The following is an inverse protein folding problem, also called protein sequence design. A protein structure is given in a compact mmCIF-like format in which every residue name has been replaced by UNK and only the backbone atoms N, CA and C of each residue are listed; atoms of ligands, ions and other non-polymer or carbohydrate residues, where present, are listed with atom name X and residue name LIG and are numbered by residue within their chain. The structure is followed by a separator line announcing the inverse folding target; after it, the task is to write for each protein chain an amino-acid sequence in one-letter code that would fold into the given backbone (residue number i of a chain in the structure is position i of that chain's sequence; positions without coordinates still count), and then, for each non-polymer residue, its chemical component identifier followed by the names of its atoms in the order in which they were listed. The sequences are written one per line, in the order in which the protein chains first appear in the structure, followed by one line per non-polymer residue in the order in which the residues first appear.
data_IF_983055294216
#
_entry.id   IF_983055294216
#
_cell.length_a   1.000
_cell.length_b   1.000
_cell.length_c   1.000
_cell.angle_alpha   90.00
_cell.angle_beta   90.00
_cell.angle_gamma   90.00
#
_symmetry.space_group_name_H-M   'P 1'
#
loop_
_entity.id
_entity.type
_entity.pdbx_description
1 polymer ?
#
# COMPACT_ATOMS: atom_id res chain seq x y z
N UNK A 1 75.65 -28.12 -28.64
CA UNK A 1 75.29 -28.95 -29.45
C UNK A 1 73.90 -28.13 -30.18
N UNK A 2 72.94 -27.85 -30.77
CA UNK A 2 72.48 -27.50 -30.97
C UNK A 2 70.98 -28.77 -31.54
N UNK A 3 69.70 -29.03 -30.75
CA UNK A 3 68.70 -29.68 -31.26
C UNK A 3 67.68 -28.41 -30.82
N UNK A 4 66.94 -28.69 -32.24
CA UNK A 4 66.10 -28.10 -32.42
C UNK A 4 64.44 -28.87 -32.54
N UNK A 5 63.87 -28.75 -31.85
CA UNK A 5 62.82 -29.50 -31.56
C UNK A 5 61.59 -28.79 -32.53
N UNK A 6 61.56 -29.13 -33.80
CA UNK A 6 59.81 -28.80 -34.56
C UNK A 6 58.58 -29.22 -34.20
N UNK A 7 57.96 -28.37 -33.48
CA UNK A 7 56.50 -28.40 -33.27
C UNK A 7 56.11 -28.41 -34.52
N UNK A 8 55.15 -29.84 -34.72
CA UNK A 8 53.91 -30.38 -35.83
C UNK A 8 52.89 -29.24 -35.71
N UNK A 9 52.84 -28.15 -36.61
CA UNK A 9 51.73 -27.16 -35.99
C UNK A 9 50.20 -28.35 -37.34
N UNK A 10 49.64 -28.72 -36.27
CA UNK A 10 48.42 -29.16 -36.34
C UNK A 10 47.44 -28.26 -36.88
N UNK A 11 47.05 -27.80 -38.08
CA UNK A 11 46.41 -27.11 -38.75
C UNK A 11 44.67 -28.14 -38.03
N UNK A 12 44.70 -27.92 -36.69
CA UNK A 12 42.88 -28.01 -36.89
C UNK A 12 41.66 -27.12 -37.34
N UNK A 13 41.39 -28.06 -38.47
CA UNK A 13 40.59 -27.33 -39.24
C UNK A 13 39.51 -26.35 -38.47
N UNK A 14 38.68 -25.23 -39.00
CA UNK A 14 37.62 -24.76 -38.39
C UNK A 14 36.62 -25.23 -38.46
N UNK A 15 35.96 -26.40 -37.39
CA UNK A 15 35.02 -26.37 -36.80
C UNK A 15 34.18 -25.03 -36.27
N UNK A 16 33.70 -24.72 -37.47
CA UNK A 16 32.72 -23.75 -36.82
C UNK A 16 31.78 -24.76 -36.38
N UNK A 17 31.71 -24.68 -35.36
CA UNK A 17 31.05 -24.98 -34.06
C UNK A 17 29.58 -24.11 -34.53
N UNK A 18 28.49 -25.05 -34.84
CA UNK A 18 27.04 -24.73 -35.70
C UNK A 18 26.39 -23.69 -34.26
N UNK A 19 26.39 -22.64 -34.37
CA UNK A 19 25.46 -21.79 -33.19
C UNK A 19 24.37 -22.19 -32.60
N UNK A 20 24.71 -22.85 -31.56
CA UNK A 20 23.19 -23.82 -30.90
C UNK A 20 22.34 -22.33 -30.78
N UNK A 21 21.35 -22.62 -30.94
CA UNK A 21 20.10 -21.54 -31.30
C UNK A 21 19.48 -21.97 -29.82
N UNK A 22 19.72 -21.06 -29.21
CA UNK A 22 19.26 -20.87 -27.67
C UNK A 22 17.48 -20.19 -27.47
N UNK A 23 16.71 -21.75 -27.50
CA UNK A 23 15.74 -21.60 -26.95
C UNK A 23 14.83 -20.30 -25.81
N UNK A 24 14.51 -19.04 -26.12
CA UNK A 24 14.49 -18.65 -24.96
C UNK A 24 12.17 -18.55 -25.03
N UNK A 25 12.10 -19.19 -23.93
CA UNK A 25 11.21 -18.75 -23.35
C UNK A 25 10.08 -18.08 -22.83
N UNK A 26 9.27 -17.24 -22.83
CA UNK A 26 8.32 -16.40 -22.48
C UNK A 26 6.83 -16.10 -21.96
N UNK A 27 6.27 -14.97 -21.42
CA UNK A 27 4.46 -15.09 -21.26
C UNK A 27 4.54 -13.64 -21.77
N UNK A 28 3.60 -13.52 -22.59
CA UNK A 28 2.73 -12.20 -23.07
C UNK A 28 2.07 -11.65 -21.45
N UNK A 29 2.97 -10.29 -21.26
CA UNK A 29 2.31 -9.97 -19.94
C UNK A 29 3.03 -8.44 -20.08
N UNK A 30 1.63 -7.37 -19.97
CA UNK A 30 1.87 -6.00 -20.52
C UNK A 30 2.31 -5.64 -18.75
N UNK A 31 3.17 -4.64 -18.61
CA UNK A 31 3.85 -4.31 -19.54
C UNK A 31 5.16 -4.93 -19.95
N UNK A 32 6.28 -6.01 -19.29
CA UNK A 32 7.02 -6.17 -19.37
C UNK A 32 7.49 -7.12 -21.10
N UNK A 33 6.42 -7.73 -21.59
CA UNK A 33 6.40 -8.27 -22.58
C UNK A 33 4.71 -8.22 -23.17
N UNK A 34 5.25 -7.41 -24.53
CA UNK A 34 3.94 -6.69 -25.58
C UNK A 34 3.73 -7.88 -26.35
N UNK A 35 3.05 -8.28 -26.99
CA UNK A 35 2.93 -8.63 -28.28
C UNK A 35 2.66 -7.29 -29.62
N UNK A 36 3.32 -7.29 -30.78
CA UNK A 36 3.21 -6.03 -30.80
C UNK A 36 3.12 -6.63 -32.75
N UNK A 37 3.07 -6.40 -33.74
CA UNK A 37 2.81 -6.85 -35.23
C UNK A 37 4.20 -7.46 -35.72
N UNK A 38 5.18 -6.40 -35.15
CA UNK A 38 6.66 -6.65 -35.62
C UNK A 38 7.14 -7.87 -34.45
N UNK A 39 6.88 -8.69 -33.24
CA UNK A 39 6.96 -9.85 -32.75
C UNK A 39 7.16 -9.09 -31.46
N UNK A 40 8.22 -9.76 -30.58
CA UNK A 40 8.04 -9.51 -28.99
C UNK A 40 8.64 -8.18 -28.43
N UNK A 41 7.83 -7.32 -27.61
CA UNK A 41 8.49 -5.81 -27.51
C UNK A 41 8.12 -5.84 -26.20
N UNK A 42 8.77 -4.90 -25.51
CA UNK A 42 9.32 -4.28 -23.60
C UNK A 42 10.58 -4.65 -23.13
N UNK A 43 10.43 -4.11 -22.00
CA UNK A 43 11.57 -4.25 -21.16
C UNK A 43 12.07 -5.57 -20.87
N UNK A 44 11.53 -6.53 -20.50
CA UNK A 44 12.00 -8.42 -20.53
C UNK A 44 13.14 -8.01 -21.94
N UNK A 45 12.11 -8.30 -22.80
CA UNK A 45 12.19 -9.01 -24.46
C UNK A 45 13.91 -7.52 -24.76
N UNK A 46 13.67 -6.30 -24.26
CA UNK A 46 15.05 -5.42 -24.93
C UNK A 46 16.20 -5.81 -23.91
N UNK A 47 15.80 -6.17 -22.91
CA UNK A 47 17.27 -6.50 -21.76
C UNK A 47 18.09 -8.18 -21.92
N UNK A 48 16.70 -8.75 -22.85
CA UNK A 48 17.82 -9.87 -23.08
C UNK A 48 18.06 -10.01 -24.12
N UNK A 49 17.74 -9.25 -25.01
CA UNK A 49 18.71 -9.01 -26.63
C UNK A 49 19.90 -8.25 -26.45
N UNK A 50 19.96 -7.27 -25.68
CA UNK A 50 20.91 -6.72 -25.25
C UNK A 50 22.08 -7.15 -24.53
N UNK A 51 21.77 -8.68 -23.89
CA UNK A 51 22.49 -9.38 -23.38
C UNK A 51 22.83 -10.19 -24.22
N UNK A 52 22.08 -11.38 -24.86
CA UNK A 52 22.23 -12.14 -26.36
C UNK A 52 22.92 -11.26 -27.02
N UNK A 53 23.18 -10.05 -27.29
CA UNK A 53 23.76 -9.60 -28.18
C UNK A 53 25.47 -8.97 -27.82
N UNK A 54 25.40 -9.08 -26.67
CA UNK A 54 26.77 -9.14 -26.25
C UNK A 54 27.67 -10.49 -25.99
N UNK A 55 27.12 -11.17 -25.80
CA UNK A 55 27.35 -12.78 -25.76
C UNK A 55 27.33 -12.85 -26.86
N UNK A 56 27.00 -12.81 -27.72
CA UNK A 56 26.70 -13.50 -29.00
C UNK A 56 25.87 -15.09 -29.56
N UNK A 57 24.54 -14.95 -28.50
CA UNK A 57 24.08 -15.48 -28.79
C UNK A 57 22.83 -15.85 -29.51
N UNK A 58 22.62 -17.02 -30.52
CA UNK A 58 21.59 -17.05 -31.53
C UNK A 58 20.03 -17.54 -30.75
N UNK A 59 18.91 -16.62 -30.55
CA UNK A 59 18.30 -17.04 -30.09
C UNK A 59 17.16 -17.16 -30.52
N UNK A 60 15.81 -17.67 -30.34
CA UNK A 60 14.65 -17.90 -31.21
C UNK A 60 13.77 -18.19 -29.88
N UNK A 61 12.31 -17.22 -29.57
CA UNK A 61 11.35 -16.80 -29.06
C UNK A 61 9.99 -18.06 -28.79
N UNK A 62 10.01 -18.66 -27.82
CA UNK A 62 8.37 -19.01 -27.58
C UNK A 62 7.81 -18.30 -26.63
N UNK A 63 6.76 -17.73 -26.85
CA UNK A 63 5.36 -17.41 -26.26
C UNK A 63 4.69 -18.34 -25.55
N UNK A 64 4.62 -18.70 -24.67
CA UNK A 64 3.98 -19.83 -23.56
C UNK A 64 3.23 -19.44 -22.42
N UNK A 65 2.23 -20.53 -22.41
CA UNK A 65 1.75 -19.52 -20.71
C UNK A 65 2.62 -20.28 -19.61
N UNK A 66 2.76 -19.89 -18.28
CA UNK A 66 3.75 -19.92 -17.03
C UNK A 66 3.77 -21.40 -17.11
N UNK A 67 2.51 -22.21 -16.99
CA UNK A 67 3.23 -23.58 -16.28
C UNK A 67 3.30 -24.27 -17.63
N UNK A 68 3.14 -24.55 -19.21
CA UNK A 68 4.08 -24.57 -19.44
C UNK A 68 5.80 -24.09 -20.03
N UNK A 69 5.94 -22.85 -19.73
CA UNK A 69 7.27 -22.46 -19.65
C UNK A 69 8.45 -23.36 -18.87
N UNK A 70 7.57 -23.49 -17.77
CA UNK A 70 8.07 -23.83 -16.12
C UNK A 70 8.17 -25.75 -16.74
N UNK A 71 7.59 -26.21 -16.57
CA UNK A 71 7.50 -27.62 -16.88
C UNK A 71 8.92 -27.94 -18.82
N UNK A 72 8.38 -26.64 -19.97
CA UNK A 72 9.43 -27.01 -20.77
C UNK A 72 10.88 -26.78 -20.28
N UNK A 73 11.31 -25.85 -19.29
CA UNK A 73 12.49 -25.73 -18.64
C UNK A 73 12.80 -26.52 -18.02
N UNK A 74 12.09 -27.48 -17.43
CA UNK A 74 12.21 -28.26 -16.35
C UNK A 74 12.68 -29.79 -17.56
N UNK A 75 11.97 -29.97 -18.59
CA UNK A 75 12.23 -30.75 -19.56
C UNK A 75 13.20 -30.86 -20.85
N UNK A 76 14.15 -29.64 -20.33
CA UNK A 76 15.24 -29.09 -21.84
C UNK A 76 14.83 -28.66 -23.02
N UNK A 77 13.52 -28.47 -23.05
CA UNK A 77 12.84 -28.03 -24.10
C UNK A 77 12.79 -26.39 -24.08
N UNK A 78 13.53 -25.99 -23.79
CA UNK A 78 13.90 -24.10 -23.11
C UNK A 78 14.39 -24.41 -22.73
N UNK A 79 16.11 -23.52 -22.88
CA UNK A 79 16.99 -23.15 -22.25
C UNK A 79 17.13 -22.31 -20.94
N UNK A 80 16.18 -20.53 -21.72
CA UNK A 80 16.07 -19.89 -20.76
C UNK A 80 15.07 -19.59 -20.62
N UNK A 81 14.27 -19.03 -19.57
CA UNK A 81 12.86 -18.60 -19.37
C UNK A 81 13.39 -16.93 -18.73
N UNK A 82 12.25 -15.66 -19.56
CA UNK A 82 12.31 -14.45 -19.26
C UNK A 82 10.85 -14.23 -19.04
N UNK A 83 9.99 -14.82 -18.33
CA UNK A 83 8.51 -14.57 -17.89
C UNK A 83 8.42 -13.25 -16.79
N UNK A 84 7.79 -12.58 -16.82
CA UNK A 84 7.80 -11.66 -15.63
C UNK A 84 7.25 -12.70 -14.42
N UNK A 85 8.08 -12.65 -13.44
CA UNK A 85 8.02 -13.99 -12.61
C UNK A 85 8.75 -13.85 -11.14
N UNK A 86 7.55 -13.87 -10.59
CA UNK A 86 7.89 -13.56 -8.94
C UNK A 86 9.21 -14.76 -8.69
N UNK A 87 10.15 -14.49 -7.88
CA UNK A 87 10.90 -15.62 -7.29
C UNK A 87 10.29 -16.04 -5.73
N UNK A 88 10.35 -17.26 -5.66
CA UNK A 88 9.62 -17.61 -4.44
C UNK A 88 10.51 -19.12 -3.85
N UNK A 89 10.65 -19.51 -2.93
CA UNK A 89 11.97 -20.61 -2.16
C UNK A 89 10.82 -21.91 -3.12
N UNK A 90 9.40 -22.04 -3.49
CA UNK A 90 9.04 -23.08 -3.80
C UNK A 90 9.49 -23.41 -5.41
N UNK A 91 10.03 -22.19 -6.13
CA UNK A 91 10.31 -22.01 -7.33
C UNK A 91 12.24 -21.88 -7.69
N UNK A 92 12.62 -21.46 -6.37
CA UNK A 92 13.95 -21.52 -6.32
C UNK A 92 14.80 -22.80 -5.80
N UNK A 93 13.98 -23.93 -5.05
CA UNK A 93 13.76 -24.84 -5.06
C UNK A 93 14.38 -26.05 -6.48
N UNK A 94 13.68 -25.34 -7.73
CA UNK A 94 13.58 -26.07 -8.33
C UNK A 94 13.82 -25.63 -9.75
N UNK A 95 14.39 -24.56 -9.82
CA UNK A 95 14.98 -23.91 -10.51
C UNK A 95 16.10 -22.70 -10.29
N UNK A 96 17.11 -22.15 -11.10
CA UNK A 96 18.46 -21.48 -10.89
C UNK A 96 17.93 -20.12 -10.97
N UNK A 97 17.80 -18.83 -10.45
CA UNK A 97 17.51 -17.50 -10.82
C UNK A 97 18.74 -16.81 -11.10
N UNK A 98 18.89 -16.06 -11.71
CA UNK A 98 19.15 -14.47 -11.74
C UNK A 98 19.22 -13.84 -10.75
N UNK A 99 20.04 -12.52 -10.42
CA UNK A 99 19.70 -11.25 -9.98
C UNK A 99 18.51 -10.47 -10.61
N UNK A 100 17.06 -10.11 -9.35
CA UNK A 100 16.13 -9.53 -9.92
C UNK A 100 16.32 -8.33 -11.17
N UNK A 101 15.90 -7.81 -11.91
CA UNK A 101 16.38 -6.70 -12.92
C UNK A 101 14.73 -5.89 -12.77
N UNK A 102 13.83 -6.42 -11.88
CA UNK A 102 12.84 -5.16 -11.52
C UNK A 102 12.10 -5.95 -9.82
N UNK A 103 11.52 -5.13 -9.26
CA UNK A 103 11.26 -5.21 -7.94
C UNK A 103 10.00 -4.60 -7.87
N UNK A 104 9.23 -5.35 -7.73
CA UNK A 104 7.49 -4.73 -7.45
C UNK A 104 6.94 -4.89 -6.23
N UNK A 105 6.38 -4.27 -5.54
CA UNK A 105 5.98 -3.88 -4.08
C UNK A 105 4.19 -4.16 -4.61
N UNK A 106 3.20 -5.06 -3.66
CA UNK A 106 2.25 -5.10 -3.83
C UNK A 106 1.25 -3.93 -3.44
N UNK A 107 0.42 -3.39 -4.44
CA UNK A 107 -0.27 -2.31 -3.84
C UNK A 107 -1.75 -2.45 -4.40
N UNK A 108 -2.65 -1.61 -3.84
CA UNK A 108 -4.06 -1.68 -3.78
C UNK A 108 -4.74 -0.64 -5.06
N UNK A 109 -5.22 -0.57 -5.85
CA UNK A 109 -5.83 -0.03 -6.74
C UNK A 109 -7.16 0.64 -6.42
N UNK A 110 -7.77 1.80 -5.94
CA UNK A 110 -8.81 2.24 -5.41
C UNK A 110 -9.27 3.35 -6.86
N UNK A 111 -11.01 3.13 -7.47
CA UNK A 111 -11.05 4.35 -8.09
C UNK A 111 -11.01 5.39 -7.38
N UNK A 112 -10.42 6.19 -8.09
CA UNK A 112 -10.38 7.70 -7.88
C UNK A 112 -11.81 8.54 -8.03
N UNK A 113 -12.18 8.45 -6.63
CA UNK A 113 -13.53 9.62 -6.45
C UNK A 113 -13.50 10.91 -6.44
N UNK A 114 -14.20 11.69 -7.10
CA UNK A 114 -14.24 13.17 -7.33
C UNK A 114 -13.64 13.86 -5.24
N UNK A 115 -13.46 14.57 -5.23
CA UNK A 115 -12.52 15.33 -4.34
C UNK A 115 -13.84 15.54 -3.38
N UNK A 116 -14.57 16.38 -4.18
CA UNK A 116 -16.04 17.19 -4.20
C UNK A 116 -17.01 15.90 -3.25
N UNK A 117 -16.90 14.55 -3.83
CA UNK A 117 -17.48 13.34 -3.42
C UNK A 117 -17.04 13.18 -2.06
N UNK A 118 -15.80 13.26 -1.89
CA UNK A 118 -14.97 12.96 -0.58
C UNK A 118 -15.72 13.99 0.41
N UNK A 119 -15.29 14.71 0.06
CA UNK A 119 -15.51 16.38 1.03
C UNK A 119 -17.20 15.79 1.53
N UNK A 120 -18.72 16.25 0.74
CA UNK A 120 -19.60 15.36 1.27
C UNK A 120 -20.13 14.10 1.49
N UNK A 121 -18.75 13.12 1.42
CA UNK A 121 -19.25 12.16 2.48
C UNK A 121 -18.63 12.80 3.70
N UNK A 122 -17.28 12.75 4.06
CA UNK A 122 -17.29 13.63 5.63
C UNK A 122 -18.17 14.42 5.85
N UNK A 123 -18.18 15.60 5.08
CA UNK A 123 -19.76 16.28 5.96
C UNK A 123 -21.13 15.44 6.44
N UNK A 124 -20.89 14.29 5.31
CA UNK A 124 -22.22 13.24 5.83
C UNK A 124 -22.38 12.59 6.80
N UNK A 125 -20.85 12.36 7.51
CA UNK A 125 -20.44 11.64 8.34
C UNK A 125 -21.31 12.35 9.92
N UNK A 126 -21.04 13.55 9.73
CA UNK A 126 -21.76 13.97 11.24
C UNK A 126 -23.14 14.53 11.33
N UNK A 127 -24.22 13.52 10.06
CA UNK A 127 -25.13 13.77 10.14
C UNK A 127 -25.59 11.63 10.56
N UNK A 128 -24.68 10.86 10.57
CA UNK A 128 -24.71 9.72 10.48
C UNK A 128 -25.46 9.25 12.51
N UNK A 129 -26.63 8.70 12.40
CA UNK A 129 -27.12 7.91 13.57
C UNK A 129 -25.85 7.79 14.53
N UNK A 130 -24.62 6.95 14.08
CA UNK A 130 -24.08 6.88 15.08
C UNK A 130 -23.14 7.89 15.35
N UNK A 131 -22.92 9.41 14.84
CA UNK A 131 -22.23 10.06 15.42
C UNK A 131 -23.28 11.32 15.83
N UNK A 132 -24.90 10.83 15.77
CA UNK A 132 -25.84 11.75 16.70
C UNK A 132 -25.93 11.30 17.98
N UNK A 133 -26.03 9.74 17.79
CA UNK A 133 -25.94 8.94 19.17
C UNK A 133 -24.27 9.75 20.27
N UNK A 134 -23.82 9.82 19.89
CA UNK A 134 -22.11 9.70 20.57
C UNK A 134 -22.60 11.22 21.04
N UNK A 135 -22.68 12.50 20.04
CA UNK A 135 -22.79 14.04 20.54
C UNK A 135 -24.02 13.61 21.44
N UNK A 136 -25.20 13.13 21.37
CA UNK A 136 -26.27 12.94 22.39
C UNK A 136 -26.21 12.28 23.38
N UNK A 137 -25.20 11.50 23.62
CA UNK A 137 -25.08 11.19 25.16
C UNK A 137 -23.99 12.37 25.55
N UNK A 138 -23.17 12.99 24.77
CA UNK A 138 -22.21 14.13 24.60
C UNK A 138 -23.09 14.78 25.85
N UNK A 139 -23.83 15.67 25.01
CA UNK A 139 -25.00 16.40 25.58
C UNK A 139 -25.64 15.99 26.66
N UNK A 140 -25.78 14.86 26.74
CA UNK A 140 -26.87 14.35 27.95
C UNK A 140 -25.92 14.20 29.35
N UNK A 141 -24.75 13.65 29.20
CA UNK A 141 -23.89 13.93 30.31
C UNK A 141 -23.28 15.58 30.62
N UNK A 142 -23.16 16.37 29.95
CA UNK A 142 -23.28 17.69 30.60
C UNK A 142 -24.52 18.54 30.84
N UNK A 143 -25.61 17.93 30.24
CA UNK A 143 -26.91 18.10 31.29
C UNK A 143 -26.96 17.67 32.30
N UNK A 144 -26.52 16.39 32.56
CA UNK A 144 -26.79 15.87 34.26
C UNK A 144 -25.63 16.76 34.90
N UNK A 145 -24.72 16.62 34.62
CA UNK A 145 -23.82 17.78 34.83
C UNK A 145 -24.03 19.33 35.81
N UNK A 146 -24.49 20.06 34.65
CA UNK A 146 -25.70 21.36 34.59
C UNK A 146 -26.77 21.39 35.58
N UNK A 147 -27.35 20.11 35.19
CA UNK A 147 -28.40 20.30 36.12
C UNK A 147 -28.12 20.20 37.53
N UNK A 148 -27.38 19.36 37.56
CA UNK A 148 -26.93 18.77 39.25
C UNK A 148 -26.17 20.16 39.84
N UNK A 149 -25.63 20.71 38.58
CA UNK A 149 -24.60 22.31 39.71
C UNK A 149 -25.78 23.58 40.18
N UNK A 150 -26.54 23.41 39.05
CA UNK A 150 -28.03 24.32 39.11
C UNK A 150 -28.58 23.82 40.48
N UNK A 151 -28.51 22.66 40.79
CA UNK A 151 -29.73 22.44 41.76
C UNK A 151 -28.88 22.80 43.27
N UNK A 152 -28.13 22.94 43.20
CA UNK A 152 -27.07 23.24 44.23
C UNK A 152 -26.81 24.78 44.69
N UNK A 153 -26.69 25.17 43.34
CA UNK A 153 -26.51 26.17 43.16
C UNK A 153 -27.36 27.50 43.55
N UNK A 154 -28.70 26.98 42.64
CA UNK A 154 -29.97 28.07 42.85
C UNK A 154 -30.59 28.43 44.01
N UNK A 155 -29.83 28.19 44.95
CA UNK A 155 -30.40 28.98 46.15
C UNK A 155 -28.82 30.04 46.78
N UNK A 156 -28.21 30.30 46.38
CA UNK A 156 -26.92 30.74 46.56
C UNK A 156 -26.70 32.21 45.67
N UNK A 157 -26.42 33.36 46.81
CA UNK A 157 -26.30 34.86 45.94
C UNK A 157 -25.00 34.94 45.96
N UNK A 158 -24.69 34.89 44.23
CA UNK A 158 -23.54 35.24 44.27
C UNK A 158 -22.66 34.76 42.93
N UNK A 159 -23.22 33.14 42.91
CA UNK A 159 -22.98 32.21 42.39
C UNK A 159 -22.69 32.00 40.90
N UNK A 160 -23.35 33.06 40.07
CA UNK A 160 -23.70 33.56 38.98
C UNK A 160 -24.74 32.61 38.22
N UNK A 161 -25.36 31.63 38.64
CA UNK A 161 -26.46 30.88 38.27
C UNK A 161 -28.00 31.30 38.64
N UNK A 162 -29.03 31.62 37.61
CA UNK A 162 -30.21 32.96 37.98
C UNK A 162 -30.91 31.14 38.11
N UNK A 163 -32.65 31.84 38.38
CA UNK A 163 -33.56 30.83 39.06
C UNK A 163 -34.20 30.52 37.35
N UNK A 164 -34.86 29.43 37.66
CA UNK A 164 -36.08 28.99 36.45
C UNK A 164 -34.96 28.45 35.64
N UNK A 165 -35.61 28.32 33.98
CA UNK A 165 -34.80 27.56 32.32
C UNK A 165 -33.64 28.73 32.32
N UNK A 166 -33.40 29.98 32.87
CA UNK A 166 -32.14 30.66 32.87
C UNK A 166 -31.11 30.38 33.56
N UNK A 167 -31.72 29.24 34.73
CA UNK A 167 -30.20 29.03 35.35
C UNK A 167 -29.78 27.57 35.27
N UNK A 168 -30.67 26.36 34.68
CA UNK A 168 -30.94 25.77 33.87
C UNK A 168 -29.70 25.70 33.11
N UNK A 169 -29.97 26.95 31.76
CA UNK A 169 -29.02 26.91 30.32
C UNK A 169 -27.41 27.53 31.21
N UNK A 170 -27.41 28.30 32.47
CA UNK A 170 -26.23 28.28 33.07
C UNK A 170 -25.36 27.50 33.85
N UNK A 171 -25.74 26.45 33.89
CA UNK A 171 -25.66 25.19 34.69
C UNK A 171 -25.12 24.42 33.21
N UNK A 172 -25.84 24.02 32.24
CA UNK A 172 -25.12 23.15 31.14
C UNK A 172 -24.31 24.29 30.73
N UNK A 173 -24.30 25.51 30.28
CA UNK A 173 -22.69 26.04 29.99
C UNK A 173 -21.61 26.04 30.68
N UNK A 174 -21.80 26.32 31.87
CA UNK A 174 -20.44 25.96 33.13
C UNK A 174 -20.09 24.41 32.60
N UNK A 175 -21.41 23.36 32.91
CA UNK A 175 -20.55 22.01 32.29
C UNK A 175 -19.85 21.98 31.17
N UNK A 176 -20.24 22.54 29.86
CA UNK A 176 -20.01 22.28 28.81
C UNK A 176 -18.26 23.10 28.61
N UNK A 177 -18.46 24.58 29.27
CA UNK A 177 -17.10 24.99 29.29
C UNK A 177 -16.15 24.55 30.50
N UNK A 178 -16.27 23.42 31.44
CA UNK A 178 -15.45 22.72 32.31
C UNK A 178 -15.29 21.79 31.78
N UNK A 179 -15.64 20.74 31.05
CA UNK A 179 -15.82 19.78 29.98
C UNK A 179 -14.70 20.16 28.86
N UNK A 180 -15.02 21.31 28.35
CA UNK A 180 -14.11 21.54 26.84
C UNK A 180 -12.98 22.61 27.53
N UNK A 181 -12.54 22.63 28.94
CA UNK A 181 -11.32 22.87 29.51
C UNK A 181 -11.09 24.18 29.09
N UNK A 182 -12.44 24.87 28.73
CA UNK A 182 -12.08 26.63 28.12
C UNK A 182 -12.22 27.26 29.71
N UNK A 183 -13.02 26.84 31.01
CA UNK A 183 -12.82 27.88 31.80
C UNK A 183 -12.84 28.85 32.12
N UNK A 184 -14.14 29.88 31.80
CA UNK A 184 -13.73 31.16 31.84
C UNK A 184 -14.07 31.69 32.91
N UNK A 185 -14.72 31.12 34.08
CA UNK A 185 -14.60 31.29 35.69
C UNK A 185 -15.74 32.78 36.03
N UNK A 186 -16.65 33.13 34.72
CA UNK A 186 -17.38 33.60 34.94
C UNK A 186 -18.75 33.13 35.97
N UNK A 187 -18.57 31.47 35.94
CA UNK A 187 -19.66 30.92 37.22
C UNK A 187 -19.08 30.00 37.94
N UNK A 188 -18.70 30.17 39.52
CA UNK A 188 -18.03 29.37 39.72
C UNK A 188 -18.88 28.92 41.10
N UNK A 189 -18.64 27.46 41.45
CA UNK A 189 -19.43 26.83 42.09
C UNK A 189 -19.40 27.09 43.85
N UNK A 190 -19.91 27.63 44.30
CA UNK A 190 -20.04 28.41 46.01
C UNK A 190 -20.42 26.95 47.24
N UNK A 191 -21.09 26.27 46.64
CA UNK A 191 -22.05 25.43 48.02
C UNK A 191 -20.71 23.99 48.02
N UNK A 192 -20.73 23.47 49.18
CA UNK A 192 -20.32 22.38 48.98
C UNK A 192 -20.58 21.31 47.86
N UNK A 193 -21.77 21.09 48.11
CA UNK A 193 -22.34 19.98 47.00
C UNK A 193 -21.93 20.36 45.22
N UNK A 194 -21.92 21.85 44.81
CA UNK A 194 -21.15 22.42 43.87
C UNK A 194 -19.70 21.78 43.50
N UNK A 195 -19.13 22.20 44.63
CA UNK A 195 -17.84 22.01 44.48
C UNK A 195 -16.81 20.36 44.93
N UNK A 196 -18.51 19.43 45.13
CA UNK A 196 -17.70 18.14 44.75
C UNK A 196 -18.23 17.37 43.50
N UNK A 197 -19.00 18.05 42.50
CA UNK A 197 -19.65 18.06 41.26
C UNK A 197 -18.75 18.43 40.22
N UNK A 198 -18.40 19.69 40.75
CA UNK A 198 -16.95 20.49 39.62
C UNK A 198 -15.39 19.54 39.82
#
# INVERSE_FOLDING_TARGET
RRLIFLLPILLANGLHAAQDTLVVGTKVAAPFVNATDQGLAGPSVWLWENVAREQGFVCTYRPLPLDSLLLGLEQGHIDVCLPPLTITAEREARFDFTAPYYIAYGSVLQRSRSGWRKALSFLGSFFSITFLRALGALVLVIGIFGLLIWLFERRRKGSGFGPGRRGLWDGFWWSAVTMTTVGYGDKAPQSLGGRIVA
#
